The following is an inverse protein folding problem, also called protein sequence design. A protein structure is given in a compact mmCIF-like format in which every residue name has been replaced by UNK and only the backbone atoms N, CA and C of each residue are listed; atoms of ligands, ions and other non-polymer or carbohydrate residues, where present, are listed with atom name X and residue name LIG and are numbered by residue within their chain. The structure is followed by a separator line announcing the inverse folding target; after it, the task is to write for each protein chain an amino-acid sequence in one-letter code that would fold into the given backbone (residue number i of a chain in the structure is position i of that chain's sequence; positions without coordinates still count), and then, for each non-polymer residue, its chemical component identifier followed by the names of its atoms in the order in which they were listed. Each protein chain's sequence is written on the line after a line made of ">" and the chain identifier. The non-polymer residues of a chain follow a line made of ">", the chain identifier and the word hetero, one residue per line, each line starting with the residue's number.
data_IF_711597693155
#
_entry.id   IF_711597693155
#
_cell.length_a   1.000
_cell.length_b   1.000
_cell.length_c   1.000
_cell.angle_alpha   90.00
_cell.angle_beta   90.00
_cell.angle_gamma   90.00
#
_symmetry.space_group_name_H-M   'P 1'
#
loop_
_entity.id
_entity.type
_entity.pdbx_description
1 polymer ?
#
# COMPACT_ATOMS: atom_id res chain seq x y z
N UNK A 1 -24.97 10.41 -10.49
CA UNK A 1 -24.56 9.45 -9.77
C UNK A 1 -23.65 8.43 -9.07
N UNK A 2 -23.74 8.77 -7.72
CA UNK A 2 -22.28 8.68 -6.63
C UNK A 2 -22.92 7.54 -6.33
N UNK A 3 -21.68 6.65 -6.24
CA UNK A 3 -22.39 5.31 -5.59
C UNK A 3 -21.59 5.34 -4.27
N UNK A 4 -22.55 5.30 -3.58
CA UNK A 4 -22.23 5.51 -1.73
C UNK A 4 -21.19 4.30 -1.73
N UNK A 5 -19.98 4.12 -1.51
CA UNK A 5 -18.84 3.18 -0.87
C UNK A 5 -19.25 3.22 0.70
N UNK A 6 -19.97 2.15 1.07
CA UNK A 6 -19.83 2.13 2.81
C UNK A 6 -18.72 1.95 3.65
N UNK A 7 -19.03 2.77 4.47
CA UNK A 7 -17.91 3.21 5.34
C UNK A 7 -16.24 2.36 5.93
N UNK A 8 -15.29 2.68 4.66
CA UNK A 8 -13.81 2.74 5.23
C UNK A 8 -13.53 1.96 5.84
N UNK A 9 -13.33 0.16 5.09
CA UNK A 9 -12.32 -0.69 4.94
C UNK A 9 -11.37 -0.85 3.94
N UNK A 10 -10.97 -0.42 3.05
CA UNK A 10 -10.86 -0.69 1.22
C UNK A 10 -9.22 -0.31 1.34
N UNK A 11 -8.75 -1.34 1.29
CA UNK A 11 -7.02 -1.02 0.41
C UNK A 11 -6.54 -0.74 -0.64
N UNK A 12 -6.28 0.29 -1.35
CA UNK A 12 -5.79 0.78 -3.22
C UNK A 12 -4.90 -0.32 -3.04
N UNK A 13 -3.66 -1.07 -3.61
CA UNK A 13 -2.54 -1.24 -4.16
C UNK A 13 -2.46 -1.19 -5.75
N UNK A 14 -1.10 -0.34 -5.94
CA UNK A 14 -1.15 -0.18 -7.46
C UNK A 14 0.60 -0.37 -7.35
N UNK A 15 0.81 -1.02 -8.68
CA UNK A 15 1.91 -1.64 -9.29
C UNK A 15 2.48 -0.42 -10.40
N UNK A 16 2.96 0.46 -10.09
CA UNK A 16 3.51 0.96 -11.16
C UNK A 16 4.50 0.53 -12.59
N UNK A 17 3.96 0.56 -13.90
CA UNK A 17 4.89 0.30 -14.99
C UNK A 17 5.55 1.55 -15.56
N UNK A 18 6.26 1.28 -16.24
CA UNK A 18 6.91 2.64 -16.57
C UNK A 18 6.12 3.68 -18.00
N UNK A 19 5.20 2.72 -18.43
CA UNK A 19 4.72 3.50 -19.47
C UNK A 19 3.20 4.26 -19.25
N UNK A 20 2.95 4.23 -18.06
CA UNK A 20 1.41 5.05 -17.10
C UNK A 20 1.95 5.75 -16.17
N UNK A 21 3.39 6.66 -17.01
CA UNK A 21 3.51 7.97 -16.55
C UNK A 21 2.88 9.35 -16.30
N UNK A 22 3.09 9.35 -14.93
CA UNK A 22 2.51 10.62 -14.37
C UNK A 22 0.99 11.44 -14.33
N UNK A 23 0.28 11.16 -15.41
CA UNK A 23 -1.04 11.89 -15.52
C UNK A 23 -2.33 11.42 -15.66
N UNK A 24 -2.29 10.58 -14.72
CA UNK A 24 -3.54 9.09 -14.22
C UNK A 24 -3.16 9.30 -12.67
N UNK A 25 -1.83 9.36 -12.54
CA UNK A 25 -1.24 9.61 -10.78
C UNK A 25 -2.51 9.90 -10.08
N UNK A 26 -2.40 11.57 -10.60
CA UNK A 26 -3.27 12.69 -9.51
C UNK A 26 -4.32 12.31 -9.81
N UNK A 27 -5.00 12.39 -10.42
CA UNK A 27 -6.72 11.75 -10.89
C UNK A 27 -7.23 10.66 -10.15
N UNK A 28 -6.44 9.61 -10.04
CA UNK A 28 -7.19 8.74 -9.22
C UNK A 28 -6.77 8.79 -7.88
N UNK A 29 -5.62 9.52 -7.52
CA UNK A 29 -5.34 9.59 -6.06
C UNK A 29 -6.56 10.64 -5.13
N UNK A 30 -6.74 11.63 -5.90
CA UNK A 30 -7.91 12.52 -5.85
C UNK A 30 -9.36 11.35 -5.78
N UNK A 31 -9.48 10.84 -6.97
CA UNK A 31 -10.83 10.16 -6.98
C UNK A 31 -10.41 8.91 -5.86
N UNK A 32 -9.84 8.70 -5.13
CA UNK A 32 -9.43 7.63 -4.04
C UNK A 32 -9.82 7.93 -2.86
N UNK A 33 -9.54 9.49 -2.14
CA UNK A 33 -9.25 10.33 -1.35
C UNK A 33 -11.04 10.34 -1.31
N UNK A 34 -11.40 11.14 -2.51
CA UNK A 34 -12.71 12.01 -2.12
C UNK A 34 -13.89 10.82 -2.64
N UNK A 35 -13.12 9.31 -2.47
CA UNK A 35 -14.13 7.76 -2.32
C UNK A 35 -14.26 8.00 -1.12
N UNK A 36 -13.39 8.20 -0.09
CA UNK A 36 -13.28 7.83 1.40
C UNK A 36 -12.40 5.71 1.32
N UNK A 37 -11.98 6.28 0.41
CA UNK A 37 -10.81 4.66 0.41
C UNK A 37 -10.05 4.90 1.74
N UNK A 38 -9.73 3.92 2.13
CA UNK A 38 -8.82 4.05 3.68
C UNK A 38 -7.44 4.09 3.57
N UNK A 39 -7.01 3.18 2.51
CA UNK A 39 -5.28 3.06 1.96
C UNK A 39 -5.00 3.51 0.74
N UNK A 40 -4.44 3.98 0.80
CA UNK A 40 -3.60 4.18 -0.93
C UNK A 40 -2.15 3.65 -1.15
N UNK A 41 -1.62 2.55 -1.68
CA UNK A 41 -0.49 2.44 -1.86
C UNK A 41 0.41 2.27 -3.49
N UNK A 42 1.09 3.31 -3.57
CA UNK A 42 2.06 3.51 -5.09
C UNK A 42 3.05 2.59 -4.50
N UNK A 43 3.50 1.73 -5.40
CA UNK A 43 4.62 1.18 -5.56
C UNK A 43 5.36 1.01 -6.57
N UNK A 44 6.87 1.52 -6.76
CA UNK A 44 6.98 1.57 -8.18
C UNK A 44 8.74 0.68 -8.14
N UNK A 45 8.50 -0.30 -8.85
CA UNK A 45 9.50 -1.32 -8.65
C UNK A 45 10.90 -0.48 -9.78
N UNK A 46 10.39 0.49 -10.87
CA UNK A 46 11.29 0.56 -11.28
C UNK A 46 12.28 1.82 -11.16
N UNK A 47 11.62 2.73 -10.16
CA UNK A 47 12.31 3.80 -9.23
C UNK A 47 12.46 3.21 -7.76
N UNK A 48 12.39 2.09 -7.49
CA UNK A 48 12.40 0.98 -5.99
C UNK A 48 11.40 2.59 -5.24
N UNK A 49 10.62 2.93 -5.26
CA UNK A 49 9.79 3.98 -4.59
C UNK A 49 8.44 3.22 -4.08
N UNK A 50 8.00 2.97 -2.56
CA UNK A 50 6.94 2.82 -1.80
C UNK A 50 6.61 4.04 -1.35
N UNK A 51 5.07 4.62 -1.57
CA UNK A 51 4.36 5.55 -0.67
C UNK A 51 3.11 4.79 -0.52
N UNK A 52 2.86 5.24 0.71
CA UNK A 52 1.70 4.85 1.25
C UNK A 52 1.19 5.97 1.98
N UNK A 53 -0.63 6.25 1.48
CA UNK A 53 -1.29 7.12 2.10
C UNK A 53 -2.28 6.30 2.96
N UNK A 54 -2.77 7.52 4.28
CA UNK A 54 -4.05 6.83 4.66
C UNK A 54 -4.86 7.63 5.16
N UNK A 55 -6.33 7.40 4.72
CA UNK A 55 -7.12 8.91 4.93
C UNK A 55 -7.09 9.21 6.38
N UNK A 56 -7.18 10.18 6.77
CA UNK A 56 -7.82 10.86 8.27
C UNK A 56 -9.28 11.07 8.03
N UNK A 57 -9.53 11.78 9.74
CA UNK A 57 -10.89 11.89 10.12
C UNK A 57 -11.39 13.26 9.03
N UNK A 58 -10.60 13.71 8.87
CA UNK A 58 -10.82 15.25 7.67
C UNK A 58 -11.11 14.51 5.98
N UNK A 59 -10.93 13.52 5.90
CA UNK A 59 -11.07 12.83 4.21
C UNK A 59 -9.48 13.12 3.87
N UNK A 60 -8.74 13.02 4.35
CA UNK A 60 -8.09 13.99 3.40
C UNK A 60 -6.53 12.57 3.42
N UNK A 61 -5.76 12.50 2.51
CA UNK A 61 -5.02 11.35 2.51
C UNK A 61 -3.29 11.93 3.18
N UNK A 62 -3.09 11.24 4.21
CA UNK A 62 -1.58 11.78 4.97
C UNK A 62 -0.65 10.25 4.62
N UNK A 63 0.47 10.99 3.87
CA UNK A 63 1.70 10.00 3.90
C UNK A 63 2.00 9.22 5.18
N UNK A 64 2.36 7.76 5.17
CA UNK A 64 2.46 7.14 6.35
C UNK A 64 3.92 6.60 5.85
N UNK A 65 5.18 7.05 6.88
CA UNK A 65 6.27 6.18 6.94
C UNK A 65 6.29 4.92 7.24
N UNK A 66 7.50 4.05 7.20
CA UNK A 66 7.66 2.84 7.69
C UNK A 66 8.19 3.06 9.19
N UNK A 67 7.88 1.82 9.81
CA UNK A 67 8.72 1.43 10.90
C UNK A 67 10.02 1.31 10.97
N UNK A 68 11.11 1.85 11.99
CA UNK A 68 12.92 1.14 12.19
C UNK A 68 12.84 0.16 11.48
N UNK A 69 12.28 -0.81 11.07
CA UNK A 69 12.63 -2.23 10.38
C UNK A 69 12.27 -2.45 8.80
N UNK A 70 12.05 -0.98 8.59
CA UNK A 70 11.43 -0.92 7.17
C UNK A 70 10.45 -1.67 6.74
N UNK A 71 9.38 -1.66 7.73
CA UNK A 71 7.94 -2.31 7.29
C UNK A 71 6.95 -1.40 7.20
N UNK A 72 6.27 -1.38 6.38
CA UNK A 72 4.70 -0.90 6.59
C UNK A 72 3.67 -1.62 7.29
N UNK A 73 2.92 -0.94 7.96
CA UNK A 73 2.05 -1.32 8.73
C UNK A 73 0.42 -0.76 8.22
N UNK A 74 -0.49 -1.68 8.78
CA UNK A 74 -1.71 -1.37 8.06
C UNK A 74 -2.92 -1.72 9.19
N UNK A 75 -3.31 -0.41 10.22
CA UNK A 75 -4.83 -1.06 11.14
C UNK A 75 -5.75 -1.51 10.27
N UNK A 76 -5.92 -1.66 8.73
CA UNK A 76 -6.66 -2.40 8.42
C UNK A 76 -6.65 -4.18 8.43
N UNK A 77 -5.56 -4.35 8.17
CA UNK A 77 -5.32 -5.41 9.02
C UNK A 77 -3.93 -5.59 9.45
N UNK A 78 -4.11 -5.80 10.88
CA UNK A 78 -3.04 -5.78 11.65
C UNK A 78 -2.03 -7.18 11.85
N UNK A 79 -2.56 -8.24 10.63
CA UNK A 79 -1.05 -9.08 10.84
C UNK A 79 -0.50 -8.99 9.78
N UNK A 80 -0.75 -8.47 8.73
CA UNK A 80 -0.04 -8.02 7.43
C UNK A 80 0.74 -6.80 7.90
N UNK A 81 2.33 -7.21 7.66
CA UNK A 81 3.27 -6.29 7.50
C UNK A 81 4.41 -6.66 6.11
N UNK A 82 4.62 -5.39 5.66
CA UNK A 82 5.18 -5.33 4.20
C UNK A 82 6.50 -5.11 4.59
N UNK A 83 7.49 -5.81 4.56
CA UNK A 83 8.60 -5.31 4.55
C UNK A 83 9.14 -5.15 3.18
N UNK A 84 9.42 -3.61 3.03
CA UNK A 84 9.57 -3.16 2.50
C UNK A 84 11.05 -3.54 1.53
N UNK A 85 12.29 -3.19 1.83
CA UNK A 85 13.71 -4.03 1.80
C UNK A 85 13.56 -5.24 0.71
N UNK A 86 12.40 -6.23 1.16
CA UNK A 86 12.50 -7.44 0.86
C UNK A 86 11.62 -6.73 -0.85
N UNK A 87 11.01 -5.82 -1.05
CA UNK A 87 10.12 -5.85 -2.67
C UNK A 87 11.33 -5.70 -3.62
N UNK A 88 12.89 -5.13 -2.75
CA UNK A 88 13.92 -4.50 -3.46
C UNK A 88 15.05 -5.45 -3.67
N UNK A 89 14.83 -6.17 -3.39
CA UNK A 89 16.21 -7.61 -2.70
C UNK A 89 16.46 -8.25 -3.87
N UNK A 90 17.51 -8.35 -4.81
CA UNK A 90 17.65 -9.58 -5.40
C UNK A 90 19.12 -10.72 -4.84
N UNK A 91 18.58 -12.02 -4.77
CA UNK A 91 17.63 -12.50 -5.75
C UNK A 91 16.00 -12.28 -4.62
N UNK A 92 14.85 -12.34 -5.12
CA UNK A 92 13.30 -12.10 -4.50
C UNK A 92 13.29 -12.98 -3.57
N UNK A 93 12.53 -13.15 -2.70
CA UNK A 93 12.40 -14.71 -1.67
C UNK A 93 11.61 -15.72 -2.66
N UNK A 94 12.07 -16.95 -2.09
CA UNK A 94 11.61 -18.18 -2.75
C UNK A 94 10.66 -18.26 -2.13
N UNK A 95 9.52 -19.15 -2.80
CA UNK A 95 7.99 -19.34 -2.23
C UNK A 95 8.32 -20.21 -1.28
N UNK A 96 9.15 -20.48 -0.65
CA UNK A 96 9.50 -21.02 0.62
C UNK A 96 9.41 -19.91 1.53
N UNK A 97 10.52 -19.23 1.70
CA UNK A 97 10.42 -17.83 2.66
C UNK A 97 9.29 -16.97 1.95
N UNK A 98 8.12 -17.11 1.10
CA UNK A 98 6.47 -16.25 1.03
C UNK A 98 6.27 -17.14 2.22
N UNK A 99 6.12 -18.36 1.67
CA UNK A 99 5.18 -19.35 3.05
C UNK A 99 5.77 -18.98 4.38
N UNK A 100 6.98 -19.27 4.77
CA UNK A 100 7.15 -19.11 6.46
C UNK A 100 7.12 -17.22 7.10
N UNK A 101 7.32 -16.37 6.01
CA UNK A 101 6.48 -15.33 6.42
C UNK A 101 5.36 -15.01 6.72
N UNK A 102 4.56 -15.75 5.69
CA UNK A 102 3.19 -15.66 5.61
C UNK A 102 2.50 -16.19 7.00
N UNK A 103 3.14 -17.56 7.41
CA UNK A 103 3.11 -18.58 8.51
C UNK A 103 3.01 -17.42 10.22
N UNK A 104 4.72 -16.58 9.70
CA UNK A 104 4.63 -15.85 11.04
C UNK A 104 3.76 -14.39 11.35
N UNK A 105 3.37 -14.19 10.28
CA UNK A 105 2.05 -13.53 10.69
C UNK A 105 1.06 -13.92 11.22
N UNK A 106 0.50 -15.15 10.67
CA UNK A 106 -0.59 -15.88 10.86
C UNK A 106 -1.02 -16.05 12.56
N UNK A 107 0.38 -17.01 12.70
CA UNK A 107 1.01 -17.35 14.14
C UNK A 107 0.98 -16.08 14.75
N UNK A 108 0.58 -15.03 15.15
CA UNK A 108 0.40 -13.70 15.95
C UNK A 108 -0.75 -13.28 15.83
#
# INVERSE_FOLDING_TARGET
>A
MAIEYPTTRTIFGKIVSPERVERGRGEKFTNYEQGGVGEYWLIDPTRREPRFYRLNDDGMYLPIDLDNDGNYLTPLLPRLKIHVPTLWQHPLPSRIDIVQTLQEMLSK
#
